data_IF_263489918372
#
_entry.id   IF_263489918372
#
_cell.length_a   1.000
_cell.length_b   1.000
_cell.length_c   1.000
_cell.angle_alpha   90.00
_cell.angle_beta   90.00
_cell.angle_gamma   90.00
#
_symmetry.space_group_name_H-M   'P 1'
#
loop_
_entity.id
_entity.type
_entity.pdbx_description
1 polymer ?
2 non-polymer ?
3 non-polymer ?
4 non-polymer ?
5 water ?
#
# COMPACT_ATOMS: atom_id res chain seq x y z
N UNK A 39 -21.34 6.98 -13.86
CA UNK A 39 -20.55 6.15 -12.89
C UNK A 39 -19.08 6.14 -13.33
N UNK A 40 -18.29 7.11 -12.83
CA UNK A 40 -16.81 7.10 -12.86
C UNK A 40 -16.35 6.37 -11.58
N UNK A 41 -15.46 5.39 -11.69
CA UNK A 41 -14.97 4.61 -10.52
C UNK A 41 -14.21 5.55 -9.58
N UNK A 42 -14.59 5.55 -8.30
CA UNK A 42 -13.81 6.23 -7.24
C UNK A 42 -12.65 5.31 -6.85
N UNK A 43 -11.45 5.87 -6.81
CA UNK A 43 -10.19 5.18 -6.49
C UNK A 43 -9.74 5.60 -5.11
N UNK A 44 -9.68 4.64 -4.18
CA UNK A 44 -9.32 4.90 -2.76
C UNK A 44 -8.18 3.96 -2.39
N UNK A 45 -7.07 4.54 -1.95
CA UNK A 45 -5.91 3.76 -1.45
C UNK A 45 -6.12 3.49 0.03
N UNK A 46 -5.90 2.26 0.45
CA UNK A 46 -5.71 1.87 1.87
C UNK A 46 -4.21 1.81 2.18
N UNK A 47 -3.75 2.67 3.08
CA UNK A 47 -2.31 2.82 3.43
C UNK A 47 -2.13 2.46 4.91
N UNK A 48 -0.93 2.01 5.27
CA UNK A 48 -0.56 1.69 6.65
C UNK A 48 0.66 0.81 6.74
N UNK A 49 1.22 0.72 7.94
CA UNK A 49 2.44 -0.06 8.19
C UNK A 49 2.18 -1.53 7.91
N UNK A 50 3.26 -2.30 7.88
CA UNK A 50 3.26 -3.78 7.83
C UNK A 50 2.38 -4.32 8.94
N UNK A 51 1.47 -5.24 8.62
CA UNK A 51 0.55 -5.94 9.54
C UNK A 51 -0.34 -4.94 10.30
N UNK A 52 -0.53 -3.71 9.82
CA UNK A 52 -1.55 -2.81 10.40
C UNK A 52 -2.95 -3.45 10.33
N UNK A 53 -3.26 -4.28 9.32
CA UNK A 53 -4.60 -4.86 9.08
C UNK A 53 -5.24 -4.46 7.75
N UNK A 54 -4.45 -4.08 6.74
CA UNK A 54 -5.01 -3.57 5.46
C UNK A 54 -5.71 -4.71 4.73
N UNK A 55 -5.08 -5.87 4.63
CA UNK A 55 -5.63 -7.02 3.89
C UNK A 55 -6.92 -7.48 4.58
N UNK A 56 -6.88 -7.55 5.91
CA UNK A 56 -8.06 -7.87 6.73
C UNK A 56 -9.18 -6.87 6.40
N UNK A 57 -8.88 -5.58 6.47
CA UNK A 57 -9.88 -4.51 6.28
C UNK A 57 -10.45 -4.55 4.86
N UNK A 58 -9.58 -4.71 3.87
CA UNK A 58 -10.01 -4.71 2.45
C UNK A 58 -10.88 -5.96 2.16
N UNK A 59 -10.61 -7.11 2.78
CA UNK A 59 -11.46 -8.32 2.63
C UNK A 59 -12.82 -8.14 3.32
N UNK A 60 -12.87 -7.38 4.41
CA UNK A 60 -14.18 -6.96 5.03
C UNK A 60 -14.96 -6.10 4.02
N UNK A 61 -14.34 -5.03 3.52
CA UNK A 61 -15.03 -4.04 2.67
C UNK A 61 -15.61 -4.74 1.42
N UNK A 62 -14.86 -5.64 0.80
CA UNK A 62 -15.27 -6.14 -0.55
C UNK A 62 -16.64 -6.82 -0.44
N UNK A 63 -16.92 -7.43 0.70
CA UNK A 63 -18.15 -8.25 0.94
C UNK A 63 -19.39 -7.41 1.19
N UNK A 64 -19.22 -6.09 1.44
CA UNK A 64 -20.31 -5.24 2.01
C UNK A 64 -21.10 -4.58 0.89
N UNK A 65 -20.61 -4.61 -0.33
CA UNK A 65 -21.29 -3.94 -1.45
C UNK A 65 -20.84 -4.55 -2.76
N UNK A 66 -21.78 -4.76 -3.69
CA UNK A 66 -21.52 -5.16 -5.09
C UNK A 66 -20.91 -3.97 -5.85
N UNK A 67 -20.99 -2.75 -5.33
CA UNK A 67 -20.35 -1.55 -5.93
C UNK A 67 -18.89 -1.38 -5.43
N UNK A 68 -18.45 -2.26 -4.55
CA UNK A 68 -17.11 -2.18 -3.91
C UNK A 68 -16.25 -3.34 -4.38
N UNK A 69 -15.11 -3.02 -4.98
CA UNK A 69 -14.11 -4.02 -5.40
C UNK A 69 -12.74 -3.63 -4.82
N UNK A 70 -11.81 -4.55 -4.72
CA UNK A 70 -10.47 -4.39 -4.09
C UNK A 70 -9.38 -4.79 -5.09
N UNK A 71 -8.19 -4.17 -5.06
CA UNK A 71 -6.98 -4.62 -5.80
C UNK A 71 -5.96 -5.00 -4.74
N UNK A 72 -5.85 -6.28 -4.37
CA UNK A 72 -4.82 -6.69 -3.44
C UNK A 72 -3.42 -6.32 -3.97
N UNK A 73 -2.51 -6.13 -3.02
CA UNK A 73 -1.14 -5.68 -3.28
C UNK A 73 -0.38 -6.87 -3.87
N UNK A 74 0.27 -6.72 -5.04
CA UNK A 74 1.07 -7.80 -5.62
C UNK A 74 2.09 -8.41 -4.66
N UNK A 75 2.86 -7.59 -3.95
CA UNK A 75 3.87 -8.11 -2.99
C UNK A 75 3.19 -9.01 -1.95
N UNK A 76 2.01 -8.63 -1.46
CA UNK A 76 1.26 -9.42 -0.45
C UNK A 76 0.98 -10.82 -1.03
N UNK A 77 0.60 -10.93 -2.31
CA UNK A 77 0.32 -12.23 -2.99
C UNK A 77 1.62 -13.05 -3.14
N UNK A 78 2.77 -12.42 -3.43
CA UNK A 78 4.09 -13.11 -3.51
C UNK A 78 4.47 -13.70 -2.14
N UNK A 79 3.94 -13.17 -1.03
CA UNK A 79 4.29 -13.56 0.37
C UNK A 79 3.40 -14.69 0.90
N UNK A 80 2.50 -15.25 0.10
CA UNK A 80 1.60 -16.38 0.46
C UNK A 80 2.39 -17.40 1.29
N UNK A 91 1.61 -19.85 -8.95
CA UNK A 91 1.48 -20.53 -10.26
C UNK A 91 1.90 -19.55 -11.38
N UNK A 92 1.45 -18.29 -11.34
CA UNK A 92 1.65 -17.32 -12.47
C UNK A 92 3.12 -16.92 -12.60
N UNK A 93 3.51 -16.42 -13.77
CA UNK A 93 4.91 -16.02 -14.04
C UNK A 93 5.27 -14.83 -13.11
N UNK A 94 4.32 -13.94 -12.84
CA UNK A 94 4.56 -12.82 -11.89
C UNK A 94 4.84 -13.40 -10.48
N UNK A 95 4.07 -14.39 -10.03
CA UNK A 95 4.24 -14.92 -8.66
C UNK A 95 5.58 -15.64 -8.53
N UNK A 96 6.00 -16.37 -9.57
CA UNK A 96 7.30 -17.08 -9.53
C UNK A 96 8.42 -16.04 -9.49
N UNK A 97 8.37 -15.02 -10.36
CA UNK A 97 9.34 -13.90 -10.35
C UNK A 97 9.29 -13.24 -8.97
N UNK A 98 8.09 -12.92 -8.49
CA UNK A 98 7.94 -12.16 -7.24
C UNK A 98 8.49 -12.94 -6.05
N UNK A 99 8.12 -14.22 -5.93
CA UNK A 99 8.64 -15.09 -4.85
C UNK A 99 10.18 -15.17 -4.90
N UNK A 100 10.78 -15.36 -6.08
CA UNK A 100 12.27 -15.36 -6.22
C UNK A 100 12.83 -14.03 -5.75
N UNK A 101 12.30 -12.92 -6.25
CA UNK A 101 12.96 -11.61 -5.97
C UNK A 101 12.78 -11.26 -4.47
N UNK A 102 11.67 -11.67 -3.85
CA UNK A 102 11.43 -11.40 -2.41
C UNK A 102 12.42 -12.20 -1.56
N UNK A 103 12.60 -13.48 -1.88
CA UNK A 103 13.59 -14.33 -1.17
C UNK A 103 15.01 -13.77 -1.35
N UNK A 104 15.39 -13.39 -2.56
CA UNK A 104 16.74 -12.81 -2.82
C UNK A 104 16.91 -11.51 -2.02
N UNK A 105 15.84 -10.72 -1.90
CA UNK A 105 15.86 -9.42 -1.16
C UNK A 105 16.24 -9.67 0.30
N UNK A 106 15.68 -10.72 0.89
CA UNK A 106 15.87 -11.06 2.32
C UNK A 106 17.35 -11.39 2.49
N UNK A 107 17.93 -12.11 1.53
CA UNK A 107 19.37 -12.47 1.52
C UNK A 107 20.27 -11.25 1.30
N UNK A 108 19.99 -10.39 0.33
CA UNK A 108 20.95 -9.32 -0.01
C UNK A 108 20.20 -8.11 -0.56
N UNK A 109 19.56 -7.32 0.33
CA UNK A 109 18.81 -6.14 -0.08
C UNK A 109 19.59 -5.15 -0.97
N UNK A 110 20.90 -4.96 -0.75
CA UNK A 110 21.72 -3.98 -1.48
C UNK A 110 21.98 -4.46 -2.92
N UNK A 111 21.76 -5.73 -3.24
CA UNK A 111 21.82 -6.24 -4.63
C UNK A 111 20.46 -6.11 -5.34
N UNK A 112 19.35 -6.33 -4.64
CA UNK A 112 18.03 -6.66 -5.26
C UNK A 112 16.98 -5.55 -5.07
N UNK A 113 17.24 -4.52 -4.26
CA UNK A 113 16.24 -3.46 -3.95
C UNK A 113 15.72 -2.82 -5.25
N UNK A 114 16.60 -2.44 -6.19
CA UNK A 114 16.15 -1.75 -7.44
C UNK A 114 15.24 -2.68 -8.25
N UNK A 115 15.65 -3.91 -8.45
CA UNK A 115 14.93 -4.91 -9.25
C UNK A 115 13.57 -5.16 -8.59
N UNK A 116 13.56 -5.34 -7.28
CA UNK A 116 12.33 -5.63 -6.50
C UNK A 116 11.36 -4.45 -6.64
N UNK A 117 11.80 -3.23 -6.34
CA UNK A 117 10.94 -2.03 -6.32
C UNK A 117 10.35 -1.77 -7.71
N UNK A 118 11.14 -1.94 -8.78
CA UNK A 118 10.64 -1.74 -10.17
C UNK A 118 9.60 -2.82 -10.46
N UNK A 119 9.82 -4.08 -10.10
CA UNK A 119 8.82 -5.14 -10.45
C UNK A 119 7.57 -4.99 -9.57
N UNK A 120 7.73 -4.62 -8.30
CA UNK A 120 6.59 -4.45 -7.39
C UNK A 120 5.66 -3.36 -7.91
N UNK A 121 6.25 -2.24 -8.30
CA UNK A 121 5.48 -1.07 -8.77
C UNK A 121 4.82 -1.41 -10.12
N UNK A 122 5.55 -1.98 -11.07
CA UNK A 122 4.92 -2.35 -12.37
C UNK A 122 3.78 -3.37 -12.15
N UNK A 123 3.98 -4.35 -11.29
CA UNK A 123 2.97 -5.39 -10.96
C UNK A 123 1.74 -4.68 -10.41
N UNK A 124 1.91 -3.62 -9.60
CA UNK A 124 0.78 -2.93 -8.96
C UNK A 124 0.03 -2.15 -10.04
N UNK A 125 0.75 -1.43 -10.91
CA UNK A 125 0.13 -0.59 -11.96
C UNK A 125 -0.70 -1.51 -12.86
N UNK A 126 -0.16 -2.67 -13.20
CA UNK A 126 -0.83 -3.61 -14.13
C UNK A 126 -2.11 -4.07 -13.46
N UNK A 127 -2.07 -4.54 -12.21
CA UNK A 127 -3.23 -5.06 -11.44
C UNK A 127 -4.27 -3.96 -11.23
N UNK A 128 -3.85 -2.73 -10.89
CA UNK A 128 -4.79 -1.59 -10.70
C UNK A 128 -5.46 -1.27 -12.05
N UNK A 129 -4.70 -1.17 -13.13
CA UNK A 129 -5.28 -0.82 -14.46
C UNK A 129 -6.27 -1.90 -14.90
N UNK A 130 -5.94 -3.19 -14.71
CA UNK A 130 -6.80 -4.35 -15.03
C UNK A 130 -8.15 -4.21 -14.34
N UNK A 131 -8.16 -3.98 -13.02
CA UNK A 131 -9.44 -3.81 -12.27
C UNK A 131 -10.23 -2.60 -12.79
N UNK A 132 -9.54 -1.50 -13.05
CA UNK A 132 -10.17 -0.23 -13.47
C UNK A 132 -10.88 -0.41 -14.81
N UNK A 133 -10.35 -1.26 -15.69
CA UNK A 133 -10.86 -1.52 -17.06
C UNK A 133 -11.74 -2.76 -17.10
N UNK A 134 -11.69 -3.59 -16.07
CA UNK A 134 -12.41 -4.88 -16.02
C UNK A 134 -13.75 -4.71 -15.33
N UNK A 135 -13.78 -4.09 -14.15
CA UNK A 135 -14.83 -4.35 -13.11
C UNK A 135 -15.74 -3.12 -12.96
N UNK A 136 -16.85 -3.28 -12.23
CA UNK A 136 -17.80 -2.22 -11.78
C UNK A 136 -18.41 -1.45 -12.96
N UNK A 137 -18.51 -2.06 -14.14
CA UNK A 137 -19.35 -1.51 -15.23
C UNK A 137 -20.80 -1.78 -14.78
N UNK A 138 -21.65 -0.76 -14.71
CA UNK A 138 -23.06 -0.94 -14.23
C UNK A 138 -23.13 -1.04 -12.69
N UNK A 139 -22.09 -0.62 -11.97
CA UNK A 139 -22.20 -0.22 -10.56
C UNK A 139 -22.96 1.11 -10.52
N UNK A 140 -23.79 1.35 -9.50
CA UNK A 140 -24.41 2.69 -9.33
C UNK A 140 -23.36 3.64 -8.75
N UNK A 141 -22.72 3.25 -7.63
CA UNK A 141 -21.66 4.07 -6.96
C UNK A 141 -20.38 3.23 -6.86
N UNK A 142 -19.64 3.06 -7.97
CA UNK A 142 -18.49 2.16 -7.99
C UNK A 142 -17.31 2.75 -7.20
N UNK A 143 -16.70 1.92 -6.36
CA UNK A 143 -15.50 2.27 -5.54
C UNK A 143 -14.50 1.12 -5.69
N UNK A 144 -13.27 1.46 -6.06
CA UNK A 144 -12.18 0.47 -6.12
C UNK A 144 -11.20 0.85 -5.00
N UNK A 145 -11.05 -0.07 -4.03
CA UNK A 145 -10.10 0.03 -2.90
C UNK A 145 -8.79 -0.63 -3.31
N UNK A 146 -7.74 0.17 -3.43
CA UNK A 146 -6.35 -0.30 -3.72
C UNK A 146 -5.69 -0.64 -2.39
N UNK A 147 -5.17 -1.84 -2.24
CA UNK A 147 -4.24 -2.15 -1.13
C UNK A 147 -2.89 -1.49 -1.44
N UNK A 148 -2.66 -0.34 -0.80
CA UNK A 148 -1.48 0.54 -0.98
C UNK A 148 -1.50 1.10 -2.40
N UNK A 149 -0.49 1.88 -2.76
CA UNK A 149 -0.50 2.69 -3.99
C UNK A 149 0.92 2.74 -4.55
N UNK A 150 1.05 3.28 -5.76
CA UNK A 150 2.37 3.61 -6.38
C UNK A 150 3.06 4.63 -5.48
N UNK A 151 2.35 5.38 -4.62
CA UNK A 151 2.96 6.39 -3.74
C UNK A 151 3.63 5.73 -2.53
N UNK A 152 3.03 4.70 -1.96
CA UNK A 152 3.67 3.93 -0.87
C UNK A 152 4.88 3.16 -1.41
N UNK A 153 4.80 2.66 -2.66
CA UNK A 153 5.94 1.95 -3.30
C UNK A 153 7.19 2.87 -3.21
N UNK A 154 7.03 4.13 -3.57
CA UNK A 154 8.14 5.07 -3.72
C UNK A 154 8.47 5.77 -2.39
N UNK A 155 7.48 6.31 -1.70
CA UNK A 155 7.69 7.27 -0.58
C UNK A 155 7.85 6.53 0.75
N UNK A 156 7.39 5.29 0.85
CA UNK A 156 7.59 4.45 2.06
C UNK A 156 8.73 3.47 1.78
N UNK A 157 8.54 2.54 0.84
CA UNK A 157 9.39 1.34 0.71
C UNK A 157 10.71 1.69 -0.01
N UNK A 158 10.64 2.24 -1.21
CA UNK A 158 11.85 2.47 -2.02
C UNK A 158 12.70 3.54 -1.32
N UNK A 159 12.08 4.58 -0.80
CA UNK A 159 12.75 5.68 -0.07
C UNK A 159 13.54 5.08 1.11
N UNK A 160 12.92 4.18 1.88
CA UNK A 160 13.61 3.56 3.04
C UNK A 160 14.79 2.73 2.53
N UNK A 161 14.64 1.98 1.43
CA UNK A 161 15.76 1.15 0.93
C UNK A 161 16.92 2.06 0.52
N UNK A 162 16.66 3.20 -0.10
CA UNK A 162 17.70 4.21 -0.44
C UNK A 162 18.36 4.75 0.83
N UNK A 163 17.54 5.14 1.80
CA UNK A 163 18.02 5.71 3.08
C UNK A 163 18.86 4.67 3.84
N UNK A 164 18.61 3.37 3.65
CA UNK A 164 19.30 2.24 4.32
C UNK A 164 20.52 1.80 3.50
N UNK A 165 20.84 2.53 2.41
CA UNK A 165 21.96 2.25 1.47
C UNK A 165 21.77 0.93 0.72
N UNK A 166 20.55 0.46 0.57
CA UNK A 166 20.29 -0.76 -0.26
C UNK A 166 20.07 -0.38 -1.73
N UNK A 167 19.85 0.91 -2.02
CA UNK A 167 20.04 1.45 -3.40
C UNK A 167 21.10 2.55 -3.35
N UNK A 168 22.01 2.59 -4.34
CA UNK A 168 22.98 3.70 -4.47
C UNK A 168 22.21 4.86 -5.11
N UNK A 169 22.84 6.02 -5.24
CA UNK A 169 22.24 7.23 -5.83
C UNK A 169 21.72 6.97 -7.24
N UNK A 170 22.50 6.32 -8.09
CA UNK A 170 22.13 6.12 -9.50
C UNK A 170 20.85 5.27 -9.50
N UNK A 171 20.82 4.21 -8.68
CA UNK A 171 19.68 3.26 -8.63
C UNK A 171 18.44 4.04 -8.22
N UNK A 172 18.55 4.90 -7.21
CA UNK A 172 17.43 5.67 -6.62
C UNK A 172 16.97 6.73 -7.62
N UNK A 173 17.90 7.41 -8.32
CA UNK A 173 17.55 8.44 -9.32
C UNK A 173 16.92 7.76 -10.53
N UNK A 174 17.46 6.63 -10.98
CA UNK A 174 16.82 5.86 -12.10
C UNK A 174 15.40 5.46 -11.68
N UNK A 175 15.25 4.92 -10.48
CA UNK A 175 13.93 4.50 -9.96
C UNK A 175 12.94 5.66 -9.98
N UNK A 176 13.35 6.83 -9.51
CA UNK A 176 12.41 7.99 -9.41
C UNK A 176 12.05 8.46 -10.83
N UNK A 177 13.01 8.43 -11.75
CA UNK A 177 12.81 8.86 -13.16
C UNK A 177 11.79 7.92 -13.81
N UNK A 178 12.03 6.61 -13.67
CA UNK A 178 11.15 5.49 -14.09
C UNK A 178 9.76 5.70 -13.50
N UNK A 179 9.67 6.00 -12.21
CA UNK A 179 8.36 6.14 -11.51
C UNK A 179 7.63 7.38 -12.03
N UNK A 180 8.33 8.50 -12.16
CA UNK A 180 7.77 9.80 -12.61
C UNK A 180 7.15 9.55 -13.98
N UNK A 181 7.89 8.86 -14.83
CA UNK A 181 7.49 8.64 -16.25
C UNK A 181 6.43 7.52 -16.35
N UNK A 182 6.64 6.37 -15.70
CA UNK A 182 5.76 5.16 -15.74
C UNK A 182 4.35 5.57 -15.31
N UNK A 183 4.25 6.51 -14.37
CA UNK A 183 2.95 6.98 -13.83
C UNK A 183 2.22 7.86 -14.85
N UNK A 184 2.93 8.56 -15.73
CA UNK A 184 2.28 9.44 -16.74
C UNK A 184 1.77 8.62 -17.93
N UNK A 185 2.05 7.32 -17.96
CA UNK A 185 1.56 6.31 -18.97
C UNK A 185 1.15 4.99 -18.28
N UNK A 188 -2.00 7.61 -15.04
CA UNK A 188 -2.91 8.79 -15.28
C UNK A 188 -4.32 8.56 -14.72
N UNK A 189 -4.97 7.48 -15.16
CA UNK A 189 -6.34 7.10 -14.75
C UNK A 189 -6.29 6.48 -13.35
N UNK A 190 -5.12 6.40 -12.72
CA UNK A 190 -4.95 5.77 -11.38
C UNK A 190 -4.91 6.83 -10.27
N UNK A 191 -4.99 8.12 -10.59
CA UNK A 191 -4.95 9.19 -9.53
C UNK A 191 -6.08 8.92 -8.53
N UNK A 192 -5.79 9.16 -7.24
CA UNK A 192 -6.64 8.77 -6.10
C UNK A 192 -7.71 9.83 -5.84
N UNK A 193 -8.92 9.40 -5.51
CA UNK A 193 -10.01 10.29 -5.03
C UNK A 193 -9.87 10.50 -3.52
N UNK A 194 -9.20 9.56 -2.85
CA UNK A 194 -8.99 9.60 -1.39
C UNK A 194 -8.07 8.49 -0.91
N UNK A 195 -7.60 8.63 0.32
CA UNK A 195 -6.70 7.69 1.02
C UNK A 195 -7.33 7.40 2.36
N UNK A 196 -7.28 6.14 2.75
CA UNK A 196 -7.69 5.70 4.09
C UNK A 196 -6.42 5.23 4.74
N UNK A 197 -6.02 5.89 5.82
CA UNK A 197 -4.79 5.57 6.57
C UNK A 197 -5.16 4.73 7.79
N UNK A 198 -4.80 3.46 7.79
CA UNK A 198 -5.00 2.58 8.97
C UNK A 198 -3.78 2.75 9.86
N UNK A 199 -3.99 3.47 10.95
CA UNK A 199 -2.93 3.96 11.86
C UNK A 199 -2.87 2.99 13.04
N UNK A 200 -1.75 2.28 13.17
CA UNK A 200 -1.41 1.39 14.29
C UNK A 200 -0.02 1.75 14.82
N UNK A 201 0.26 1.40 16.08
CA UNK A 201 1.60 1.65 16.67
C UNK A 201 2.54 0.61 16.09
N UNK A 202 3.85 0.89 16.00
CA UNK A 202 4.83 -0.15 15.70
C UNK A 202 4.66 -1.42 16.53
N UNK A 203 4.42 -1.25 17.84
CA UNK A 203 4.25 -2.39 18.79
C UNK A 203 3.05 -3.23 18.35
N UNK A 204 1.96 -2.57 17.96
CA UNK A 204 0.76 -3.28 17.45
C UNK A 204 1.13 -4.08 16.21
N UNK A 205 1.79 -3.43 15.26
CA UNK A 205 2.20 -4.07 13.96
C UNK A 205 3.16 -5.24 14.23
N UNK A 206 4.11 -5.07 15.17
CA UNK A 206 5.04 -6.17 15.58
C UNK A 206 4.25 -7.38 16.08
N UNK A 207 3.30 -7.15 16.97
CA UNK A 207 2.40 -8.21 17.51
C UNK A 207 1.64 -8.90 16.37
N UNK A 208 1.15 -8.13 15.39
CA UNK A 208 0.36 -8.67 14.25
C UNK A 208 1.28 -9.40 13.27
N UNK A 209 2.54 -8.99 13.13
CA UNK A 209 3.50 -9.85 12.36
C UNK A 209 3.58 -11.20 13.08
N UNK A 210 3.70 -11.20 14.41
CA UNK A 210 3.73 -12.47 15.21
C UNK A 210 2.44 -13.27 14.93
N UNK A 211 1.25 -12.66 15.05
CA UNK A 211 -0.05 -13.34 14.76
C UNK A 211 -0.04 -13.93 13.35
N UNK A 212 0.37 -13.18 12.33
CA UNK A 212 0.23 -13.65 10.92
C UNK A 212 1.16 -14.86 10.69
N UNK A 213 2.34 -14.85 11.31
CA UNK A 213 3.20 -16.04 11.44
C UNK A 213 3.94 -16.42 10.17
N UNK A 214 4.16 -15.50 9.21
CA UNK A 214 5.06 -15.77 8.05
C UNK A 214 6.49 -15.93 8.61
N UNK A 215 7.13 -17.07 8.34
CA UNK A 215 8.51 -17.40 8.83
C UNK A 215 9.48 -16.27 8.49
N UNK A 216 9.42 -15.75 7.25
CA UNK A 216 10.40 -14.76 6.71
C UNK A 216 10.34 -13.43 7.48
N UNK A 217 9.23 -13.14 8.16
CA UNK A 217 8.94 -11.81 8.77
C UNK A 217 9.22 -11.80 10.28
N UNK A 218 9.45 -12.98 10.89
CA UNK A 218 9.56 -13.07 12.37
C UNK A 218 10.83 -12.36 12.87
N UNK A 219 11.81 -12.13 12.00
CA UNK A 219 13.06 -11.42 12.32
C UNK A 219 12.97 -9.92 12.14
N UNK A 220 11.91 -9.41 11.52
CA UNK A 220 11.76 -7.94 11.34
C UNK A 220 11.80 -7.27 12.71
N UNK A 221 12.71 -6.30 12.90
CA UNK A 221 12.83 -5.58 14.16
C UNK A 221 11.83 -4.43 14.30
N UNK A 222 11.46 -4.13 15.54
CA UNK A 222 10.63 -2.95 15.87
C UNK A 222 11.16 -1.72 15.14
N UNK A 223 12.49 -1.57 15.09
CA UNK A 223 13.16 -0.34 14.57
C UNK A 223 12.72 -0.09 13.11
N UNK A 224 12.57 -1.14 12.30
CA UNK A 224 12.09 -1.05 10.89
C UNK A 224 10.66 -0.49 10.88
N UNK A 225 9.81 -1.08 11.71
CA UNK A 225 8.40 -0.67 11.85
C UNK A 225 8.33 0.79 12.29
N UNK A 226 9.18 1.20 13.24
CA UNK A 226 9.21 2.62 13.66
C UNK A 226 9.60 3.50 12.48
N UNK A 227 10.58 3.07 11.68
CA UNK A 227 10.99 3.93 10.52
C UNK A 227 9.82 4.08 9.55
N UNK A 228 9.14 2.97 9.23
CA UNK A 228 8.02 3.06 8.24
C UNK A 228 6.89 3.87 8.85
N UNK A 229 6.68 3.77 10.17
CA UNK A 229 5.60 4.50 10.89
C UNK A 229 5.83 6.00 10.73
N UNK A 230 7.05 6.47 11.01
CA UNK A 230 7.43 7.90 10.88
C UNK A 230 7.13 8.38 9.46
N UNK A 231 7.44 7.60 8.44
CA UNK A 231 7.20 8.04 7.03
C UNK A 231 5.69 8.19 6.78
N UNK A 232 4.90 7.25 7.27
CA UNK A 232 3.42 7.29 7.11
C UNK A 232 2.88 8.51 7.85
N UNK A 233 3.38 8.78 9.06
CA UNK A 233 2.91 9.94 9.86
C UNK A 233 3.28 11.22 9.11
N UNK A 234 4.52 11.36 8.63
CA UNK A 234 4.94 12.53 7.82
C UNK A 234 4.05 12.70 6.57
N UNK A 235 3.69 11.61 5.91
CA UNK A 235 2.97 11.68 4.62
C UNK A 235 1.50 12.01 4.88
N UNK A 236 0.86 11.23 5.75
CA UNK A 236 -0.62 11.17 5.77
C UNK A 236 -1.22 11.89 6.98
N UNK A 237 -0.48 12.11 8.07
CA UNK A 237 -1.00 12.86 9.25
C UNK A 237 -0.51 14.31 9.19
N UNK A 238 0.79 14.56 9.30
CA UNK A 238 1.40 15.92 9.33
C UNK A 238 1.38 16.52 7.93
N UNK A 239 1.45 15.68 6.90
CA UNK A 239 1.44 16.11 5.49
C UNK A 239 2.67 17.02 5.25
N UNK A 240 3.78 16.67 5.88
CA UNK A 240 5.11 17.34 5.77
C UNK A 240 5.81 16.83 4.51
N UNK A 241 5.52 15.60 4.08
CA UNK A 241 6.24 14.93 2.97
C UNK A 241 5.98 15.66 1.64
N UNK A 242 7.04 16.07 0.97
CA UNK A 242 7.04 16.65 -0.40
C UNK A 242 7.07 15.48 -1.39
N UNK A 243 6.04 15.36 -2.24
CA UNK A 243 6.03 14.39 -3.35
C UNK A 243 6.12 15.18 -4.64
N UNK A 244 6.28 14.47 -5.73
CA UNK A 244 6.37 15.05 -7.08
C UNK A 244 4.99 14.96 -7.73
N UNK A 245 3.92 14.73 -6.95
CA UNK A 245 2.54 14.58 -7.49
C UNK A 245 1.65 15.64 -6.83
N UNK A 246 1.46 16.76 -7.53
CA UNK A 246 0.96 18.01 -6.87
C UNK A 246 -0.43 17.75 -6.28
N UNK A 247 -1.31 17.04 -7.00
CA UNK A 247 -2.69 16.71 -6.53
C UNK A 247 -2.69 16.04 -5.13
N UNK A 248 -1.66 15.26 -4.78
CA UNK A 248 -1.64 14.49 -3.48
C UNK A 248 -1.71 15.42 -2.27
N UNK A 249 -1.19 16.64 -2.39
CA UNK A 249 -1.24 17.64 -1.27
C UNK A 249 -2.69 17.88 -0.87
N UNK A 250 -3.61 17.75 -1.84
CA UNK A 250 -5.03 18.17 -1.78
C UNK A 250 -5.98 16.96 -1.62
N UNK A 251 -5.50 15.73 -1.78
CA UNK A 251 -6.38 14.53 -1.75
C UNK A 251 -6.92 14.33 -0.33
N UNK A 252 -8.23 14.10 -0.13
CA UNK A 252 -8.75 13.81 1.21
C UNK A 252 -8.18 12.51 1.82
N UNK A 253 -7.91 12.56 3.13
CA UNK A 253 -7.36 11.42 3.91
C UNK A 253 -8.30 11.19 5.08
N UNK A 254 -8.76 9.96 5.23
CA UNK A 254 -9.45 9.43 6.42
C UNK A 254 -8.44 8.63 7.23
N UNK A 255 -8.13 9.07 8.44
CA UNK A 255 -7.28 8.29 9.38
C UNK A 255 -8.14 7.47 10.33
N UNK A 256 -7.94 6.16 10.39
CA UNK A 256 -8.66 5.21 11.28
C UNK A 256 -7.64 4.60 12.24
N UNK A 257 -7.95 4.65 13.52
CA UNK A 257 -7.09 4.01 14.55
C UNK A 257 -7.47 2.55 14.59
N UNK A 258 -6.55 1.65 14.26
CA UNK A 258 -6.80 0.19 14.22
C UNK A 258 -5.92 -0.51 15.26
N UNK A 259 -5.51 0.17 16.33
CA UNK A 259 -4.81 -0.54 17.44
C UNK A 259 -5.75 -1.59 18.03
N UNK A 260 -7.03 -1.29 18.20
CA UNK A 260 -8.00 -2.27 18.77
C UNK A 260 -8.35 -3.29 17.67
N UNK A 261 -8.35 -4.59 17.99
CA UNK A 261 -8.81 -5.68 17.09
C UNK A 261 -10.18 -5.30 16.47
N UNK A 262 -10.36 -5.43 15.17
CA UNK A 262 -11.62 -5.02 14.51
C UNK A 262 -12.26 -6.18 13.75
N UNK A 263 -11.69 -7.39 13.79
CA UNK A 263 -12.16 -8.48 12.90
C UNK A 263 -13.65 -8.77 13.13
N UNK A 264 -14.13 -8.67 14.37
CA UNK A 264 -15.53 -8.98 14.75
C UNK A 264 -16.23 -7.71 15.21
N UNK A 265 -15.63 -6.56 14.97
CA UNK A 265 -16.17 -5.30 15.52
C UNK A 265 -15.63 -4.17 14.66
N UNK A 266 -16.12 -4.11 13.42
CA UNK A 266 -15.61 -3.16 12.41
C UNK A 266 -16.68 -2.15 12.00
N UNK A 267 -17.87 -2.22 12.58
CA UNK A 267 -19.00 -1.44 12.02
C UNK A 267 -18.70 0.05 12.13
N UNK A 268 -18.10 0.54 13.24
CA UNK A 268 -17.74 1.97 13.39
C UNK A 268 -16.79 2.38 12.25
N UNK A 269 -15.81 1.52 11.95
CA UNK A 269 -14.76 1.82 10.92
C UNK A 269 -15.44 1.99 9.57
N UNK A 270 -16.36 1.07 9.25
CA UNK A 270 -17.06 1.09 7.95
C UNK A 270 -17.95 2.32 7.88
N UNK A 271 -18.56 2.68 9.02
CA UNK A 271 -19.43 3.89 9.03
C UNK A 271 -18.60 5.11 8.67
N UNK A 272 -17.37 5.18 9.17
CA UNK A 272 -16.51 6.33 8.83
C UNK A 272 -16.11 6.28 7.35
N UNK A 273 -15.86 5.10 6.81
CA UNK A 273 -15.59 4.92 5.35
C UNK A 273 -16.79 5.39 4.54
N UNK A 274 -18.00 4.93 4.84
CA UNK A 274 -19.20 5.38 4.08
C UNK A 274 -19.39 6.90 4.19
N UNK A 275 -19.24 7.49 5.37
CA UNK A 275 -19.30 8.98 5.50
C UNK A 275 -18.20 9.65 4.66
N UNK A 276 -16.97 9.15 4.71
CA UNK A 276 -15.85 9.70 3.91
C UNK A 276 -16.23 9.66 2.42
N UNK A 277 -16.59 8.48 1.93
CA UNK A 277 -16.98 8.28 0.51
C UNK A 277 -18.06 9.29 0.07
N UNK A 278 -19.03 9.60 0.91
CA UNK A 278 -20.17 10.46 0.52
C UNK A 278 -19.68 11.90 0.35
N UNK A 279 -18.53 12.26 0.93
CA UNK A 279 -17.97 13.63 0.78
C UNK A 279 -17.16 13.76 -0.50
N UNK A 280 -16.87 12.67 -1.22
CA UNK A 280 -15.97 12.76 -2.40
C UNK A 280 -16.81 12.95 -3.67
#
# INVERSE_FOLDING_TARGET
MGSSHHHHHHSSGLVPRGSHMATPPKRSSPSFSASSEGTRIKKISIEGNIAAGKSTFVNILKQLSEDWEVVPEPVARWSNVQSTQDEFEELTMEQKNGGNVLQMMYEKPERWSFTFQTYACLSRIRAQLASLNGKLKDAEKPVLFFERSVYSDRYIFASNLYESESMNETEWTIYQDWHDWMNNQFGQSLELDGIIYLQATPETCLHRIYLRGRNEEQGIPLEYLEKLHYKHESWLLHRTLKTNFDYLQEVPILTLDVNEDFKDKYESLVEKVKEFLSTL
#
